data_IF_964976969877
#
_entry.id   IF_964976969877
#
_cell.length_a   1.000
_cell.length_b   1.000
_cell.length_c   1.000
_cell.angle_alpha   90.00
_cell.angle_beta   90.00
_cell.angle_gamma   90.00
#
_symmetry.space_group_name_H-M   'P 1'
#
loop_
_entity.id
_entity.type
_entity.pdbx_description
1 polymer ?
#
# COMPACT_ATOMS: atom_id res chain seq x y z
N UNK A 1 75.72 -20.60 -22.61
CA UNK A 1 76.23 -19.64 -20.97
C UNK A 1 75.44 -20.71 -20.68
N UNK A 2 75.80 -20.96 -19.35
CA UNK A 2 75.05 -21.41 -18.10
C UNK A 2 74.06 -21.97 -18.04
N UNK A 3 73.73 -23.66 -17.86
CA UNK A 3 72.58 -24.20 -17.24
C UNK A 3 72.76 -23.89 -15.77
N UNK A 4 71.54 -23.93 -14.95
CA UNK A 4 71.31 -24.53 -13.57
C UNK A 4 70.02 -25.31 -13.14
N UNK A 5 70.29 -26.25 -12.80
CA UNK A 5 69.06 -27.09 -12.17
C UNK A 5 68.23 -26.54 -11.19
N UNK A 6 66.86 -26.59 -10.67
CA UNK A 6 66.64 -26.91 -9.63
C UNK A 6 65.09 -27.48 -9.54
N UNK A 7 64.76 -28.61 -9.47
CA UNK A 7 63.33 -29.53 -8.83
C UNK A 7 63.38 -29.04 -7.63
N UNK A 8 62.36 -28.38 -7.16
CA UNK A 8 61.76 -28.96 -5.45
C UNK A 8 59.95 -29.36 -5.58
N UNK A 9 60.07 -30.54 -5.62
CA UNK A 9 58.52 -31.05 -5.25
C UNK A 9 58.14 -30.41 -3.68
N UNK A 10 57.06 -29.54 -3.58
CA UNK A 10 56.03 -30.05 -2.36
C UNK A 10 54.47 -30.10 -2.68
N UNK A 11 54.36 -31.75 -2.07
CA UNK A 11 52.84 -31.92 -2.28
C UNK A 11 51.98 -31.95 -0.90
N UNK A 12 50.65 -31.94 -1.19
CA UNK A 12 49.52 -31.49 0.23
C UNK A 12 49.19 -29.92 -0.05
N UNK A 13 47.37 -30.06 -0.24
CA UNK A 13 46.31 -31.10 0.24
C UNK A 13 45.24 -30.48 -0.63
N UNK A 14 43.77 -31.18 -0.62
CA UNK A 14 42.49 -30.97 -0.62
C UNK A 14 42.16 -31.07 0.36
N UNK A 15 41.27 -29.99 0.31
CA UNK A 15 40.14 -29.74 1.15
C UNK A 15 39.32 -29.55 0.40
N UNK A 16 38.20 -30.70 0.78
CA UNK A 16 36.80 -31.02 0.42
C UNK A 16 36.23 -30.74 2.04
N UNK A 17 35.42 -29.19 1.89
CA UNK A 17 34.54 -28.53 2.39
C UNK A 17 33.56 -29.56 2.72
N UNK A 18 33.36 -30.59 4.09
CA UNK A 18 32.50 -30.96 4.00
C UNK A 18 30.99 -30.35 4.41
N UNK A 19 29.79 -30.03 3.96
CA UNK A 19 28.96 -29.60 4.74
C UNK A 19 27.90 -29.57 5.70
N UNK A 20 28.68 -29.42 6.51
CA UNK A 20 27.72 -29.69 7.96
C UNK A 20 25.89 -29.88 7.87
N UNK A 21 25.81 -31.08 8.13
CA UNK A 21 24.15 -31.00 7.88
C UNK A 21 23.50 -31.24 9.99
N UNK A 22 23.17 -29.90 9.62
CA UNK A 22 22.57 -29.29 11.14
C UNK A 22 21.01 -29.77 11.62
N UNK A 23 21.21 -30.55 12.00
CA UNK A 23 19.96 -31.98 12.95
C UNK A 23 19.45 -30.85 14.09
N UNK A 24 18.29 -30.61 13.07
CA UNK A 24 16.99 -30.22 13.99
C UNK A 24 16.18 -31.14 14.60
N UNK A 25 15.91 -31.38 15.60
CA UNK A 25 14.79 -32.73 16.37
C UNK A 25 13.39 -31.49 17.21
N UNK A 26 12.89 -32.45 16.24
CA UNK A 26 11.06 -32.27 16.60
C UNK A 26 10.92 -33.15 17.17
N UNK A 27 9.83 -32.93 18.48
CA UNK A 27 9.06 -33.74 19.37
C UNK A 27 7.62 -32.79 19.04
N UNK A 28 6.69 -33.93 18.94
CA UNK A 28 5.37 -33.26 19.48
C UNK A 28 4.84 -34.01 20.90
N UNK A 29 4.36 -32.86 21.63
CA UNK A 29 3.67 -33.05 23.17
C UNK A 29 2.33 -33.75 22.70
N UNK A 30 1.87 -34.09 24.19
CA UNK A 30 0.35 -34.73 24.32
C UNK A 30 -0.41 -33.52 23.90
N UNK A 31 -0.11 -32.66 23.50
CA UNK A 31 -1.76 -31.54 23.88
C UNK A 31 -1.41 -31.23 22.22
N UNK A 32 -0.65 -31.68 21.08
CA UNK A 32 -0.41 -31.71 19.69
C UNK A 32 0.12 -30.48 19.08
N UNK A 33 1.05 -29.78 20.02
CA UNK A 33 2.20 -28.58 19.89
C UNK A 33 3.52 -29.60 19.45
N UNK A 34 3.84 -28.55 18.40
CA UNK A 34 5.80 -29.51 17.64
C UNK A 34 6.18 -28.24 18.81
N UNK A 35 7.14 -29.30 19.05
CA UNK A 35 8.62 -28.29 19.55
C UNK A 35 10.11 -28.50 19.05
N UNK A 36 10.80 -28.07 19.12
CA UNK A 36 12.40 -28.07 18.50
C UNK A 36 13.09 -27.45 19.49
N UNK A 37 14.35 -28.15 19.72
CA UNK A 37 15.74 -27.71 20.41
C UNK A 37 16.51 -28.91 20.04
N UNK A 38 17.73 -28.46 20.60
CA UNK A 38 19.11 -28.53 19.92
C UNK A 38 20.09 -29.65 21.19
N UNK A 39 19.47 -29.93 21.92
CA UNK A 39 20.13 -30.23 23.07
C UNK A 39 19.53 -31.58 23.40
N UNK A 40 20.34 -32.67 23.68
CA UNK A 40 20.18 -34.53 23.96
C UNK A 40 19.25 -34.43 25.74
N UNK A 41 18.42 -34.93 25.36
CA UNK A 41 17.83 -35.71 27.04
C UNK A 41 18.04 -37.15 27.01
N UNK A 42 17.51 -37.21 28.03
CA UNK A 42 18.19 -38.77 29.06
C UNK A 42 16.84 -39.40 28.23
N UNK A 43 16.98 -40.26 27.90
CA UNK A 43 16.15 -41.62 27.13
C UNK A 43 16.05 -42.10 25.83
N UNK A 44 17.05 -41.90 25.03
CA UNK A 44 16.66 -42.03 23.75
C UNK A 44 17.40 -43.56 23.42
N UNK A 45 16.60 -44.06 22.91
CA UNK A 45 17.18 -45.37 22.24
C UNK A 45 17.70 -45.26 21.12
N UNK A 46 18.77 -46.03 20.67
CA UNK A 46 19.02 -46.24 19.49
C UNK A 46 18.61 -46.96 18.34
N UNK A 47 17.92 -46.31 17.25
CA UNK A 47 17.65 -47.19 16.50
C UNK A 47 18.51 -47.72 15.33
N UNK A 48 18.95 -48.59 15.49
CA UNK A 48 19.92 -48.90 13.90
C UNK A 48 18.97 -49.37 12.71
N UNK A 49 18.82 -48.35 11.10
CA UNK A 49 18.21 -48.13 10.40
C UNK A 49 19.39 -48.65 9.67
N UNK A 50 19.25 -49.74 9.11
CA UNK A 50 19.46 -50.46 8.10
C UNK A 50 19.32 -49.72 6.57
N UNK A 51 20.19 -49.66 6.03
CA UNK A 51 20.29 -48.75 4.79
C UNK A 51 19.93 -49.58 3.82
N UNK A 52 18.77 -50.02 3.55
CA UNK A 52 18.49 -50.44 1.69
C UNK A 52 18.72 -49.19 1.04
N UNK A 53 19.48 -49.66 -0.52
CA UNK A 53 19.59 -48.57 -1.65
C UNK A 53 18.25 -47.79 -2.12
N UNK A 54 18.10 -46.74 -2.03
CA UNK A 54 16.51 -46.00 -2.54
C UNK A 54 16.33 -46.85 -3.56
N UNK A 55 15.09 -47.04 -3.05
CA UNK A 55 14.26 -47.83 -4.14
C UNK A 55 13.59 -46.42 -4.97
N UNK A 56 14.42 -46.45 -6.29
CA UNK A 56 13.51 -45.21 -7.38
C UNK A 56 12.35 -45.83 -7.83
N UNK A 57 10.97 -45.27 -7.62
CA UNK A 57 9.53 -45.43 -7.50
C UNK A 57 8.82 -45.13 -7.06
N UNK A 58 9.22 -43.99 -6.48
CA UNK A 58 7.55 -43.42 -5.68
C UNK A 58 7.05 -42.55 -6.51
N UNK A 59 5.89 -42.01 -6.67
CA UNK A 59 5.37 -41.32 -7.37
C UNK A 59 5.71 -39.99 -7.06
N UNK A 60 6.03 -39.12 -8.41
CA UNK A 60 6.62 -37.58 -8.31
C UNK A 60 5.51 -37.10 -8.02
N UNK A 61 5.57 -36.83 -6.64
CA UNK A 61 4.40 -34.90 -5.78
C UNK A 61 4.63 -34.19 -6.98
N UNK A 62 4.03 -34.13 -7.67
CA UNK A 62 4.12 -32.56 -8.45
C UNK A 62 3.61 -31.28 -7.86
N UNK A 63 4.79 -30.49 -7.59
CA UNK A 63 4.40 -29.14 -7.08
C UNK A 63 3.01 -28.67 -7.85
N UNK A 64 2.07 -28.70 -6.68
CA UNK A 64 0.57 -28.21 -6.98
C UNK A 64 0.58 -26.65 -7.36
N UNK A 65 0.61 -26.42 -9.08
CA UNK A 65 0.66 -25.18 -9.40
C UNK A 65 -0.53 -24.13 -8.48
N UNK A 66 0.69 -23.32 -8.23
CA UNK A 66 -0.54 -22.15 -6.98
C UNK A 66 -2.40 -21.99 -7.96
N UNK A 67 -3.10 -21.86 -7.52
CA UNK A 67 -4.08 -21.74 -8.74
C UNK A 67 -3.96 -20.47 -8.47
N UNK A 68 -3.68 -19.80 -9.57
CA UNK A 68 -3.90 -17.95 -9.65
C UNK A 68 -5.59 -18.09 -9.39
N UNK A 69 -5.84 -17.39 -8.25
CA UNK A 69 -7.69 -17.35 -8.08
C UNK A 69 -7.66 -16.36 -9.23
N UNK A 70 -7.97 -15.97 -10.67
CA UNK A 70 -8.54 -14.72 -11.16
C UNK A 70 -9.40 -14.06 -10.26
N UNK A 71 -8.25 -12.91 -9.35
CA UNK A 71 -9.79 -12.02 -8.53
C UNK A 71 -10.36 -11.01 -9.48
N UNK A 72 -11.91 -11.01 -8.70
CA UNK A 72 -12.62 -10.02 -10.14
C UNK A 72 -11.98 -8.61 -9.72
N UNK A 73 -11.92 -7.99 -10.55
CA UNK A 73 -11.62 -6.40 -10.56
C UNK A 73 -12.35 -5.92 -9.42
N UNK A 74 -11.24 -5.06 -8.34
CA UNK A 74 -12.61 -4.41 -7.24
C UNK A 74 -12.75 -3.30 -8.18
N UNK A 75 -14.14 -3.16 -8.48
CA UNK A 75 -14.57 -1.58 -8.99
C UNK A 75 -14.76 -0.70 -6.97
N UNK A 76 -14.25 0.55 -7.71
CA UNK A 76 -14.45 1.41 -6.53
C UNK A 76 -15.50 2.82 -6.82
N UNK A 77 -16.25 3.14 -6.39
CA UNK A 77 -17.35 4.41 -5.90
C UNK A 77 -17.10 5.10 -5.45
N UNK A 78 -16.92 6.40 -5.80
CA UNK A 78 -16.74 7.76 -4.84
C UNK A 78 -17.50 8.67 -4.82
N UNK A 79 -18.55 8.72 -3.55
CA UNK A 79 -19.49 10.00 -3.27
C UNK A 79 -18.92 10.67 -2.78
N UNK A 80 -19.19 12.33 -3.46
CA UNK A 80 -19.52 13.45 -2.28
C UNK A 80 -20.59 13.33 -0.90
N UNK A 81 -20.16 13.46 -0.38
CA UNK A 81 -21.35 13.11 1.06
C UNK A 81 -21.59 14.82 1.52
N UNK A 82 -20.64 15.46 1.41
CA UNK A 82 -20.98 17.30 1.91
C UNK A 82 -19.64 18.18 0.93
N UNK A 83 -20.54 19.17 0.20
CA UNK A 83 -21.86 19.31 -0.01
C UNK A 83 -23.09 18.98 -1.07
N UNK A 84 -23.96 18.68 -0.44
CA UNK A 84 -25.09 18.69 -1.33
C UNK A 84 -25.03 19.12 -3.01
N UNK A 85 -25.78 18.33 -4.03
CA UNK A 85 -25.87 19.52 -5.27
C UNK A 85 -26.96 20.04 -5.19
N UNK A 86 -25.99 21.07 -5.94
CA UNK A 86 -26.95 22.38 -6.02
C UNK A 86 -27.01 23.64 -4.60
N UNK A 87 -26.65 22.80 -3.71
CA UNK A 87 -26.32 23.65 -1.92
C UNK A 87 -25.66 25.19 -2.65
N UNK A 88 -26.25 25.94 -2.01
CA UNK A 88 -26.02 27.34 -1.50
C UNK A 88 -24.95 27.62 -0.20
N UNK A 89 -23.74 28.04 -0.87
CA UNK A 89 -22.87 28.19 0.32
C UNK A 89 -22.41 29.53 0.52
N UNK A 90 -22.77 30.05 1.61
CA UNK A 90 -22.73 31.61 2.22
C UNK A 90 -21.28 31.92 2.59
N UNK A 91 -20.18 32.14 2.44
CA UNK A 91 -18.93 32.36 2.97
C UNK A 91 -18.10 33.34 2.02
N UNK A 92 -17.83 34.87 2.61
CA UNK A 92 -17.27 36.13 2.32
C UNK A 92 -15.64 35.60 2.03
N UNK A 93 -14.98 34.88 2.42
CA UNK A 93 -13.73 34.56 1.94
C UNK A 93 -13.53 33.32 1.21
N UNK A 94 -14.56 32.86 0.51
CA UNK A 94 -15.02 32.30 -0.36
C UNK A 94 -14.19 30.39 -0.19
N UNK A 95 -14.85 30.32 1.07
CA UNK A 95 -14.19 28.70 1.84
C UNK A 95 -15.55 27.84 1.31
N UNK A 96 -15.30 26.80 0.53
CA UNK A 96 -15.74 25.33 0.54
C UNK A 96 -15.61 23.87 1.18
N UNK A 97 -15.95 23.39 1.77
CA UNK A 97 -15.65 22.51 2.52
C UNK A 97 -16.51 20.96 1.63
N UNK A 98 -15.08 20.36 1.33
CA UNK A 98 -15.88 19.53 0.69
C UNK A 98 -15.56 18.16 1.60
N UNK A 99 -16.55 17.00 1.79
CA UNK A 99 -16.73 15.93 2.19
C UNK A 99 -16.65 14.88 0.93
N UNK A 100 -16.20 13.57 0.91
CA UNK A 100 -16.04 12.66 0.08
C UNK A 100 -15.85 11.44 0.53
N UNK A 101 -16.34 10.05 0.50
CA UNK A 101 -16.35 8.30 0.91
C UNK A 101 -16.41 7.70 -1.03
N UNK A 102 -15.37 6.76 -0.37
CA UNK A 102 -15.61 6.00 -1.23
C UNK A 102 -15.77 4.41 -0.91
N UNK A 103 -16.42 3.53 -1.84
CA UNK A 103 -16.44 2.17 -1.17
C UNK A 103 -16.11 1.01 -2.46
N UNK A 104 -15.20 0.11 -2.00
CA UNK A 104 -15.01 0.07 -1.13
C UNK A 104 -13.79 0.79 -0.11
N UNK A 105 -13.17 0.56 0.79
CA UNK A 105 -12.55 1.48 1.72
C UNK A 105 -10.88 1.21 0.14
N UNK A 106 -10.33 2.79 -0.38
CA UNK A 106 -8.72 2.74 -0.75
C UNK A 106 -8.20 2.19 -0.11
N UNK A 107 -7.42 1.13 -1.30
CA UNK A 107 -5.79 1.19 -0.91
C UNK A 107 -5.15 1.89 -0.16
N UNK A 108 -4.10 1.83 0.91
CA UNK A 108 -3.02 3.09 1.33
C UNK A 108 -1.84 3.28 -0.13
N UNK A 109 -2.35 2.34 -1.08
CA UNK A 109 -1.20 3.33 -2.35
C UNK A 109 -2.55 4.12 -2.60
N UNK A 110 -3.50 4.40 -3.00
CA UNK A 110 -4.40 5.07 -3.14
C UNK A 110 -4.93 6.46 -2.85
N UNK A 111 -5.18 7.57 -3.29
CA UNK A 111 -5.82 8.90 -2.54
C UNK A 111 -6.88 9.77 -3.55
N UNK A 112 -7.03 10.37 -2.48
CA UNK A 112 -8.46 11.43 -3.06
C UNK A 112 -7.31 12.64 -4.17
N UNK A 113 -8.17 13.06 -5.11
CA UNK A 113 -7.82 14.22 -5.90
C UNK A 113 -9.10 15.22 -6.41
N UNK A 114 -8.85 16.58 -5.46
CA UNK A 114 -10.38 17.15 -5.68
C UNK A 114 -10.29 17.89 -7.26
N UNK A 115 -11.37 18.02 -7.78
CA UNK A 115 -11.39 19.32 -8.93
C UNK A 115 -12.56 20.13 -8.80
N UNK A 116 -12.40 21.07 -8.97
CA UNK A 116 -13.28 22.14 -9.28
C UNK A 116 -12.91 23.44 -10.92
N UNK A 117 -14.03 23.24 -11.48
CA UNK A 117 -14.68 23.58 -12.97
C UNK A 117 -13.96 23.21 -14.04
N UNK A 118 -13.64 21.28 -13.55
CA UNK A 118 -12.10 21.00 -14.79
C UNK A 118 -11.27 20.85 -14.31
N UNK A 119 -10.75 21.82 -13.11
CA UNK A 119 -9.07 22.42 -12.75
C UNK A 119 -8.97 21.30 -11.40
N UNK A 120 -7.47 20.39 -11.44
CA UNK A 120 -7.51 19.39 -10.13
C UNK A 120 -6.68 21.11 -9.31
N UNK A 121 -7.11 20.50 -7.95
CA UNK A 121 -6.97 21.14 -6.94
C UNK A 121 -6.16 20.77 -5.76
N UNK A 122 -5.21 21.18 -5.17
CA UNK A 122 -4.38 20.68 -4.38
C UNK A 122 -3.82 19.51 -4.49
N UNK A 123 -2.97 19.63 -3.23
CA UNK A 123 -2.39 17.84 -3.71
C UNK A 123 -3.50 16.58 -3.16
N UNK A 124 -2.69 15.33 -3.62
CA UNK A 124 -3.75 14.28 -3.40
C UNK A 124 -3.69 13.85 -2.12
N UNK A 125 -4.37 13.50 -1.43
CA UNK A 125 -4.38 13.10 -0.43
C UNK A 125 -5.50 12.12 0.29
N UNK A 126 -4.89 11.28 1.29
CA UNK A 126 -5.48 9.99 1.75
C UNK A 126 -7.05 10.03 2.50
N UNK A 127 -7.28 11.13 3.20
CA UNK A 127 -8.49 11.44 3.25
C UNK A 127 -9.72 12.13 2.29
N UNK A 128 -10.85 11.54 2.34
CA UNK A 128 -11.36 12.49 1.18
C UNK A 128 -12.35 13.96 1.72
N UNK A 129 -11.34 14.42 2.63
CA UNK A 129 -11.81 15.38 2.86
C UNK A 129 -10.88 16.84 2.57
N UNK A 130 -11.37 17.86 2.05
CA UNK A 130 -10.90 19.05 0.87
C UNK A 130 -11.37 20.19 1.88
N UNK A 131 -10.48 21.70 1.83
CA UNK A 131 -11.36 22.46 2.14
C UNK A 131 -10.84 23.68 0.63
N UNK A 132 -11.56 24.35 0.11
CA UNK A 132 -10.49 25.40 -0.65
C UNK A 132 -11.03 26.33 0.05
N UNK A 133 -10.32 27.37 -0.34
CA UNK A 133 -10.51 28.97 -0.11
C UNK A 133 -10.45 30.12 -0.70
N UNK A 134 -10.56 31.38 -0.83
CA UNK A 134 -10.77 31.96 -2.05
C UNK A 134 -11.07 32.00 -3.12
N UNK A 135 -12.26 31.18 -3.20
CA UNK A 135 -12.91 30.16 -4.44
C UNK A 135 -13.85 31.77 -4.98
N UNK A 136 -13.92 31.99 -5.94
CA UNK A 136 -14.79 33.20 -7.08
C UNK A 136 -16.32 33.17 -6.25
N UNK A 137 -17.41 33.89 -6.57
CA UNK A 137 -18.39 34.10 -6.20
C UNK A 137 -19.53 33.10 -7.23
N UNK A 138 -20.37 32.55 -6.99
CA UNK A 138 -20.95 31.67 -8.00
C UNK A 138 -21.47 30.20 -8.46
N UNK A 139 -21.12 29.89 -9.28
CA UNK A 139 -21.65 28.46 -9.62
C UNK A 139 -20.35 27.69 -9.80
N UNK A 140 -20.02 26.65 -9.08
CA UNK A 140 -18.83 25.64 -9.22
C UNK A 140 -19.16 24.50 -9.40
N UNK A 141 -18.38 23.91 -10.45
CA UNK A 141 -18.62 22.47 -10.37
C UNK A 141 -17.55 21.36 -9.67
N UNK A 142 -18.14 20.66 -8.88
CA UNK A 142 -16.93 20.16 -7.62
C UNK A 142 -17.00 18.37 -8.25
N UNK A 143 -16.11 18.05 -8.12
CA UNK A 143 -15.89 15.96 -8.50
C UNK A 143 -14.42 15.75 -7.55
N UNK A 144 -14.40 15.01 -7.04
CA UNK A 144 -13.87 13.93 -6.55
C UNK A 144 -13.77 12.71 -6.75
N UNK A 145 -12.13 12.66 -7.75
CA UNK A 145 -11.38 11.53 -7.96
C UNK A 145 -10.39 10.41 -7.36
N UNK A 146 -10.77 9.29 -7.27
CA UNK A 146 -9.78 8.60 -6.26
C UNK A 146 -8.62 8.21 -7.83
N UNK A 147 -7.32 8.06 -7.09
CA UNK A 147 -6.01 8.25 -8.43
C UNK A 147 -5.62 7.04 -7.18
N UNK A 148 -4.39 6.53 -8.38
CA UNK A 148 -3.34 5.82 -7.55
C UNK A 148 -2.27 6.61 -7.56
N UNK A 149 -1.47 5.73 -6.76
CA UNK A 149 0.30 6.11 -6.69
C UNK A 149 0.64 6.62 -7.51
N UNK A 150 0.65 6.22 -9.57
CA UNK A 150 0.96 7.37 -10.63
C UNK A 150 0.16 8.49 -10.90
N UNK A 151 -0.78 8.67 -9.80
CA UNK A 151 -2.16 9.80 -10.30
C UNK A 151 -2.96 9.20 -11.17
N UNK A 152 -2.85 8.04 -11.68
CA UNK A 152 -4.12 7.71 -12.61
C UNK A 152 -5.53 7.85 -11.79
N UNK A 153 -6.76 8.28 -12.34
CA UNK A 153 -7.47 7.82 -12.17
C UNK A 153 -8.37 6.49 -12.05
N UNK A 154 -8.91 6.03 -11.16
CA UNK A 154 -9.43 4.80 -11.00
C UNK A 154 -10.90 4.84 -10.76
N UNK A 155 -10.94 5.68 -10.29
CA UNK A 155 -12.68 6.08 -10.12
C UNK A 155 -13.31 7.66 -9.86
N UNK A 156 -14.10 8.18 -10.48
CA UNK A 156 -14.49 9.33 -10.22
C UNK A 156 -16.05 9.45 -9.33
N UNK A 157 -16.19 10.69 -8.34
CA UNK A 157 -17.80 11.25 -8.17
C UNK A 157 -18.57 11.05 -9.60
N UNK A 158 -19.77 11.46 -9.27
CA UNK A 158 -20.74 12.21 -10.25
C UNK A 158 -20.24 13.58 -9.71
N UNK A 159 -20.21 14.50 -10.80
CA UNK A 159 -20.38 15.98 -10.60
C UNK A 159 -21.19 16.68 -9.87
N UNK A 160 -20.89 17.36 -8.96
CA UNK A 160 -21.92 18.00 -8.35
C UNK A 160 -21.55 19.84 -8.12
N UNK A 161 -22.99 20.71 -8.55
CA UNK A 161 -22.81 21.79 -8.78
C UNK A 161 -23.47 22.87 -7.74
N UNK A 162 -22.43 23.48 -6.81
CA UNK A 162 -22.77 24.34 -5.80
C UNK A 162 -22.62 25.99 -6.22
N UNK A 163 -23.35 26.81 -5.38
CA UNK A 163 -23.64 28.09 -5.91
C UNK A 163 -23.16 29.10 -4.34
N UNK A 164 -21.56 29.37 -4.97
CA UNK A 164 -21.07 30.23 -3.66
C UNK A 164 -21.52 31.83 -3.63
N UNK A 165 -21.93 32.17 -2.59
CA UNK A 165 -22.30 33.77 -2.61
C UNK A 165 -21.16 34.75 -1.40
N UNK A 166 -20.67 35.26 -2.09
CA UNK A 166 -20.12 36.12 -0.87
C UNK A 166 -20.45 37.93 -1.06
N UNK A 167 -20.50 38.22 0.02
CA UNK A 167 -20.94 39.53 0.56
C UNK A 167 -19.98 40.40 0.12
N UNK A 168 -20.22 41.77 -0.86
CA UNK A 168 -19.48 41.98 -0.76
C UNK A 168 -19.24 43.52 0.20
N UNK A 169 -18.42 43.56 0.98
CA UNK A 169 -18.22 44.52 2.26
C UNK A 169 -18.23 46.13 1.06
N UNK A 170 -19.04 46.43 0.66
CA UNK A 170 -19.43 48.24 -0.11
C UNK A 170 -19.51 48.84 1.49
N UNK A 171 -17.71 49.47 1.09
CA UNK A 171 -17.26 50.37 1.99
C UNK A 171 -18.38 51.14 2.71
N UNK A 172 -18.82 51.38 3.76
CA UNK A 172 -19.53 52.62 4.59
C UNK A 172 -18.47 53.47 4.77
N UNK A 173 -17.93 54.24 3.87
CA UNK A 173 -16.43 55.71 3.59
C UNK A 173 -17.27 56.62 3.10
N UNK A 174 -18.17 57.09 3.59
CA UNK A 174 -18.54 58.43 3.20
C UNK A 174 -20.05 59.00 3.99
N UNK A 175 -19.75 59.85 5.07
CA UNK A 175 -20.59 60.75 5.76
C UNK A 175 -20.26 60.97 7.22
N UNK A 176 -19.30 61.81 7.44
CA UNK A 176 -19.55 62.59 8.53
C UNK A 176 -18.62 64.04 9.25
N UNK A 177 -18.16 64.14 7.50
CA UNK A 177 -17.67 65.83 7.61
C UNK A 177 -18.96 66.66 7.54
N UNK A 178 -18.77 67.27 8.55
CA UNK A 178 -20.14 68.50 8.74
C UNK A 178 -20.87 69.19 9.51
N UNK A 179 -20.52 70.28 10.43
CA UNK A 179 -21.23 70.81 11.47
C UNK A 179 -20.84 70.75 12.94
N UNK A 180 -20.49 71.73 13.78
CA UNK A 180 -20.44 73.14 13.31
C UNK A 180 -20.43 73.45 15.16
#
# INVERSE_FOLDING_TARGET
MSKWFAIALLISGVVFGAQAADKIYQWVDQDGVTHFSDRPQVGATELKVDVAPPATEGPIVTPRTPLKKKQKPIQYQVNITSPSHEQTIRDNEGKISISASSTPLPLNSMGYKLVLDGVPQGQITKMGSFQLTNIDRGAHTIQVQLVDDSGKEIASSKPITVFLHRANAFGAGAAAAGGG
#
